data_IF_881596161288
#
_entry.id   IF_881596161288
#
_cell.length_a   1.000
_cell.length_b   1.000
_cell.length_c   1.000
_cell.angle_alpha   90.00
_cell.angle_beta   90.00
_cell.angle_gamma   90.00
#
_symmetry.space_group_name_H-M   'P 1'
#
loop_
_entity.id
_entity.type
_entity.pdbx_description
1 polymer ?
#
# COMPACT_ATOMS: atom_id res chain seq x y z
N UNK A 1 26.04 25.72 -20.83
CA UNK A 1 25.51 25.07 -19.29
C UNK A 1 24.38 25.27 -19.49
N UNK A 2 23.69 23.83 -19.44
CA UNK A 2 22.86 23.55 -19.63
C UNK A 2 23.00 21.90 -19.84
N UNK A 3 22.46 20.89 -19.00
CA UNK A 3 20.82 20.86 -17.80
C UNK A 3 21.37 19.56 -17.61
N UNK A 4 20.77 19.46 -16.24
CA UNK A 4 20.68 18.73 -15.27
C UNK A 4 19.86 18.17 -14.72
N UNK A 5 18.18 19.01 -14.85
CA UNK A 5 17.27 18.83 -14.00
C UNK A 5 16.80 17.50 -14.19
N UNK A 6 17.45 16.67 -13.22
CA UNK A 6 17.93 14.81 -12.90
C UNK A 6 16.60 15.00 -11.90
N UNK A 7 15.29 15.09 -12.36
CA UNK A 7 13.83 14.68 -11.07
C UNK A 7 14.28 13.36 -11.29
N UNK A 8 15.13 12.77 -10.54
CA UNK A 8 15.63 11.17 -10.27
C UNK A 8 14.11 10.36 -9.92
N UNK A 9 14.04 10.19 -11.06
CA UNK A 9 12.81 8.87 -11.01
C UNK A 9 13.66 7.54 -11.20
N UNK A 10 14.02 7.10 -10.36
CA UNK A 10 14.61 5.96 -10.27
C UNK A 10 15.37 5.20 -9.19
N UNK A 11 14.88 5.52 -7.89
CA UNK A 11 15.46 4.39 -6.94
C UNK A 11 14.36 2.83 -7.17
N UNK A 12 15.30 2.08 -7.80
CA UNK A 12 14.90 0.54 -7.98
C UNK A 12 15.42 -0.42 -6.19
N UNK A 13 14.23 0.01 -5.55
CA UNK A 13 14.34 -0.40 -3.83
C UNK A 13 15.15 -1.56 -3.83
N UNK A 14 15.91 -1.90 -3.05
CA UNK A 14 16.39 -3.48 -2.74
C UNK A 14 14.84 -4.23 -2.61
N UNK A 15 13.91 -4.60 -2.52
CA UNK A 15 13.40 -5.18 -2.79
C UNK A 15 13.06 -6.17 -1.34
N UNK A 16 12.70 -5.35 -0.50
CA UNK A 16 12.06 -5.94 0.91
C UNK A 16 11.07 -6.61 0.37
N UNK A 17 11.35 -7.35 1.18
CA UNK A 17 10.25 -8.76 0.36
C UNK A 17 8.78 -8.95 1.88
N UNK A 18 8.63 -7.21 1.79
CA UNK A 18 7.10 -6.56 2.44
C UNK A 18 6.60 -7.27 1.21
N UNK A 19 5.44 -8.46 0.88
CA UNK A 19 4.37 -7.98 -0.02
C UNK A 19 3.44 -6.82 0.00
N UNK A 20 4.20 -5.59 -0.65
CA UNK A 20 3.24 -4.60 -0.96
C UNK A 20 1.76 -4.88 -1.64
N UNK A 21 1.51 -6.10 -1.97
CA UNK A 21 0.60 -6.78 -2.86
C UNK A 21 -0.83 -6.58 -1.83
N UNK A 22 -0.60 -7.30 -0.35
CA UNK A 22 -1.33 -7.07 0.77
C UNK A 22 -1.69 -5.71 1.02
N UNK A 23 -0.97 -5.01 1.14
CA UNK A 23 -1.25 -3.71 1.69
C UNK A 23 -2.38 -3.03 0.35
N UNK A 24 -2.00 -3.22 -0.68
CA UNK A 24 -2.58 -2.93 -2.18
C UNK A 24 -3.55 -3.85 -2.47
N UNK A 25 -4.06 -4.09 -1.81
CA UNK A 25 -5.40 -5.11 -1.65
C UNK A 25 -6.14 -4.86 -0.54
N UNK A 26 -5.88 -4.35 0.45
CA UNK A 26 -6.26 -4.09 1.48
C UNK A 26 -6.90 -2.60 1.07
N UNK A 27 -6.25 -1.72 0.47
CA UNK A 27 -6.55 -0.31 0.49
C UNK A 27 -7.61 -0.67 -0.79
N UNK A 28 -7.49 -1.50 -1.61
CA UNK A 28 -8.13 -1.38 -3.14
C UNK A 28 -9.96 -1.82 -2.49
N UNK A 29 -9.93 -3.10 -1.62
CA UNK A 29 -11.20 -3.38 -0.85
C UNK A 29 -11.99 -2.20 -0.40
N UNK A 30 -11.14 -1.63 0.68
CA UNK A 30 -11.51 -0.99 1.39
C UNK A 30 -12.12 0.24 0.60
N UNK A 31 -11.30 0.91 -0.15
CA UNK A 31 -12.03 2.03 -1.16
C UNK A 31 -13.07 1.42 -1.70
N UNK A 32 -13.33 0.22 -2.25
CA UNK A 32 -14.42 -0.21 -2.97
C UNK A 32 -15.76 -0.37 -2.18
N UNK A 33 -14.82 -0.66 -1.34
CA UNK A 33 -16.55 -0.77 -0.15
C UNK A 33 -17.13 0.71 1.02
N UNK A 34 -16.24 1.45 1.06
CA UNK A 34 -15.80 3.28 0.68
C UNK A 34 -16.52 3.64 0.56
N UNK A 35 -16.69 3.38 -0.86
CA UNK A 35 -17.29 4.15 -2.03
C UNK A 35 -18.82 3.47 -1.94
N UNK A 36 -19.40 1.84 -1.69
CA UNK A 36 -20.33 1.86 -1.98
C UNK A 36 -21.01 1.99 -0.76
N UNK A 37 -20.55 2.10 0.61
CA UNK A 37 -21.25 2.27 1.61
C UNK A 37 -21.16 3.98 2.14
N UNK A 38 -20.95 4.86 1.18
CA UNK A 38 -20.75 6.32 1.47
C UNK A 38 -20.21 6.91 2.28
N UNK A 39 -18.78 5.89 2.81
CA UNK A 39 -18.26 6.21 4.42
C UNK A 39 -16.42 5.67 4.34
N UNK A 40 -16.09 6.12 3.26
CA UNK A 40 -14.79 6.37 3.34
C UNK A 40 -13.42 6.39 3.99
N UNK A 41 -13.82 7.46 5.10
CA UNK A 41 -12.60 7.42 6.20
C UNK A 41 -12.68 6.44 7.19
N UNK A 42 -13.87 5.72 7.74
CA UNK A 42 -14.15 4.75 8.04
C UNK A 42 -13.07 3.16 7.43
N UNK A 43 -13.43 2.81 6.11
CA UNK A 43 -13.41 2.01 5.23
C UNK A 43 -12.01 1.80 4.61
N UNK A 44 -11.12 3.25 4.67
CA UNK A 44 -9.74 3.24 4.20
C UNK A 44 -8.74 2.73 5.36
N UNK A 45 -9.66 3.42 6.77
CA UNK A 45 -8.97 3.15 8.14
C UNK A 45 -9.44 1.41 8.34
N UNK A 46 -9.77 0.42 8.49
CA UNK A 46 -10.37 -0.79 8.41
C UNK A 46 -9.18 -1.30 7.01
N UNK A 47 -9.46 -1.29 5.86
CA UNK A 47 -8.88 -1.42 4.40
C UNK A 47 -6.99 -1.70 4.64
N UNK A 48 -6.39 -0.47 5.46
CA UNK A 48 -5.36 -0.21 5.76
C UNK A 48 -5.14 -0.85 6.97
N UNK A 49 -5.51 -0.96 7.89
CA UNK A 49 -5.19 -2.07 9.12
C UNK A 49 -5.64 -3.58 8.71
N UNK A 50 -6.36 -3.90 7.76
CA UNK A 50 -6.46 -5.10 7.22
C UNK A 50 -5.28 -5.59 6.52
N UNK A 51 -5.02 -4.43 5.56
CA UNK A 51 -3.48 -4.57 4.66
C UNK A 51 -2.50 -5.27 5.70
N UNK A 52 -2.23 -4.48 6.81
CA UNK A 52 -1.30 -3.94 7.82
C UNK A 52 -1.12 -5.46 8.04
N UNK A 53 -2.19 -5.94 8.73
CA UNK A 53 -2.23 -7.23 9.76
C UNK A 53 -1.74 -8.24 9.03
N UNK A 54 -2.83 -8.42 7.35
CA UNK A 54 -2.46 -9.37 6.90
C UNK A 54 -0.54 -9.67 6.65
N UNK A 55 -0.06 -8.28 6.50
CA UNK A 55 1.38 -8.53 6.18
C UNK A 55 2.35 -8.67 7.32
N UNK A 56 1.59 -8.33 8.55
CA UNK A 56 2.31 -8.86 9.22
C UNK A 56 2.20 -10.14 9.98
N UNK A 57 1.11 -10.97 9.93
CA UNK A 57 0.37 -12.54 9.94
C UNK A 57 1.55 -13.11 8.88
N UNK A 58 1.87 -12.47 7.53
CA UNK A 58 2.30 -13.98 6.44
C UNK A 58 4.13 -13.18 7.14
N UNK A 59 4.52 -11.88 7.67
CA UNK A 59 5.88 -11.97 8.05
C UNK A 59 6.53 -12.61 9.54
N UNK A 60 5.91 -12.98 9.85
CA UNK A 60 6.01 -13.61 11.02
C UNK A 60 6.57 -15.53 11.12
N UNK A 61 6.36 -15.92 9.78
CA UNK A 61 6.63 -17.03 9.40
C UNK A 61 7.47 -17.78 8.44
N UNK A 62 9.11 -17.27 8.59
CA UNK A 62 10.02 -17.47 7.49
C UNK A 62 11.24 -17.80 8.93
#
# INVERSE_FOLDING_TARGET
MTDDNQADTGGEPEKPKYDAKYIAVGVAVGVAVGVATGNLAIWIAVGVAVGVGLSRSRAGKG
#
